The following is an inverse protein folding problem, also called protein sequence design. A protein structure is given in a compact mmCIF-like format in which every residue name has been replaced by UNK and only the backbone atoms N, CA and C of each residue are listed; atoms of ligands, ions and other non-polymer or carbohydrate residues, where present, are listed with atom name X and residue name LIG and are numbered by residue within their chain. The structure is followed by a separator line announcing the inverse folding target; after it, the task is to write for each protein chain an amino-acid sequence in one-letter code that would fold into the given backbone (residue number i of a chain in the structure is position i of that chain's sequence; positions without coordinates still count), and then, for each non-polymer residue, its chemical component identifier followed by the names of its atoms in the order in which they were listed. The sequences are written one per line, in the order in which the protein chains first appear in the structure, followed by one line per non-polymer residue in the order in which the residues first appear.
data_IF_757048853006
#
_entry.id   IF_757048853006
#
_cell.length_a   1.000
_cell.length_b   1.000
_cell.length_c   1.000
_cell.angle_alpha   90.00
_cell.angle_beta   90.00
_cell.angle_gamma   90.00
#
_symmetry.space_group_name_H-M   'P 1'
#
loop_
_entity.id
_entity.type
_entity.pdbx_description
1 polymer ?
#
# COMPACT_ATOMS: atom_id res chain seq x y z
N UNK A 1 -15.06 -2.44 -11.47
CA UNK A 1 -16.15 -2.90 -11.91
C UNK A 1 -16.69 -2.69 -10.87
N UNK A 2 -17.73 -1.88 -10.71
CA UNK A 2 -19.14 -1.49 -9.82
C UNK A 2 -20.30 -2.73 -10.37
N UNK A 3 -20.50 -3.43 -9.17
CA UNK A 3 -21.80 -4.21 -9.18
C UNK A 3 -22.72 -4.02 -7.94
N UNK A 4 -24.25 -4.55 -7.92
CA UNK A 4 -25.06 -3.65 -6.83
C UNK A 4 -25.41 -5.42 -6.39
N UNK A 5 -25.41 -6.69 -6.69
CA UNK A 5 -26.19 -7.84 -6.27
C UNK A 5 -25.31 -8.88 -6.64
N UNK A 6 -25.27 -9.74 -5.61
CA UNK A 6 -24.09 -11.40 -5.63
C UNK A 6 -24.48 -11.79 -7.29
N UNK A 7 -25.43 -12.10 -8.03
CA UNK A 7 -25.36 -12.38 -9.12
C UNK A 7 -25.27 -11.64 -10.20
N UNK A 8 -24.83 -10.51 -9.94
CA UNK A 8 -24.54 -9.30 -10.89
C UNK A 8 -22.37 -9.76 -10.72
N UNK A 9 -22.14 -10.15 -9.69
CA UNK A 9 -20.75 -10.40 -9.15
C UNK A 9 -20.48 -11.71 -9.86
N UNK A 10 -21.42 -12.67 -9.70
CA UNK A 10 -21.12 -13.69 -10.48
C UNK A 10 -20.64 -13.67 -12.01
N UNK A 11 -22.06 -12.76 -12.46
CA UNK A 11 -22.18 -13.02 -14.03
C UNK A 11 -21.04 -11.85 -14.52
N UNK A 12 -20.52 -10.79 -13.62
CA UNK A 12 -19.06 -10.37 -14.04
C UNK A 12 -18.23 -11.16 -14.26
N UNK A 13 -17.18 -11.75 -13.03
CA UNK A 13 -16.55 -12.74 -12.74
C UNK A 13 -16.44 -13.79 -13.51
N UNK A 14 -17.01 -14.83 -13.59
CA UNK A 14 -17.20 -16.70 -14.00
C UNK A 14 -16.85 -15.81 -15.36
N UNK A 15 -16.98 -15.68 -16.42
CA UNK A 15 -16.69 -15.12 -17.93
C UNK A 15 -15.49 -15.49 -17.83
N UNK A 16 -14.79 -14.26 -17.44
CA UNK A 16 -13.31 -13.61 -17.13
C UNK A 16 -12.39 -14.85 -16.78
N UNK A 17 -13.01 -15.22 -15.91
CA UNK A 17 -12.11 -16.23 -15.19
C UNK A 17 -11.63 -17.69 -16.15
N UNK A 18 -13.17 -18.19 -16.97
CA UNK A 18 -13.28 -19.04 -17.86
C UNK A 18 -12.34 -18.62 -19.13
N UNK A 19 -12.31 -17.24 -19.64
CA UNK A 19 -11.47 -17.03 -20.88
C UNK A 19 -10.14 -17.25 -20.48
N UNK A 20 -9.52 -16.67 -18.85
CA UNK A 20 -8.41 -16.73 -18.44
C UNK A 20 -7.42 -17.82 -18.61
N UNK A 21 -8.79 -19.03 -17.87
CA UNK A 21 -8.26 -20.18 -17.63
C UNK A 21 -7.91 -21.09 -19.03
N UNK A 22 -8.86 -20.35 -19.87
CA UNK A 22 -8.28 -21.23 -21.62
C UNK A 22 -7.40 -20.77 -22.52
N UNK A 23 -7.02 -18.82 -21.81
CA UNK A 23 -6.14 -18.79 -22.12
C UNK A 23 -4.22 -18.99 -21.32
N UNK A 24 -4.80 -19.95 -20.85
CA UNK A 24 -3.68 -20.40 -19.89
C UNK A 24 -2.85 -19.35 -18.86
N UNK A 25 -3.70 -18.56 -18.48
CA UNK A 25 -3.33 -17.16 -17.39
C UNK A 25 -3.62 -18.51 -16.05
N UNK A 26 -2.66 -17.84 -15.09
CA UNK A 26 -2.94 -18.29 -13.82
C UNK A 26 -3.88 -17.31 -13.08
N UNK A 27 -4.83 -17.79 -12.59
CA UNK A 27 -6.06 -16.84 -11.84
C UNK A 27 -5.74 -16.54 -10.65
N UNK A 28 -5.95 -15.63 -10.04
CA UNK A 28 -6.03 -15.31 -8.25
C UNK A 28 -7.60 -14.69 -8.24
N UNK A 29 -8.16 -14.96 -7.36
CA UNK A 29 -9.41 -14.03 -6.74
C UNK A 29 -9.33 -14.09 -5.13
N UNK A 30 -9.72 -12.69 -4.55
CA UNK A 30 -9.49 -11.85 -3.56
C UNK A 30 -10.58 -11.29 -3.33
N UNK A 31 -11.82 -11.48 -2.32
CA UNK A 31 -12.73 -11.35 -2.03
C UNK A 31 -13.10 -12.00 -0.96
N UNK A 32 -14.17 -12.15 -0.38
CA UNK A 32 -14.83 -12.19 1.56
C UNK A 32 -15.51 -13.81 0.64
N UNK A 33 -15.15 -14.64 1.77
CA UNK A 33 -15.83 -15.87 1.76
C UNK A 33 -16.96 -16.38 1.22
N UNK A 34 -17.90 -15.79 1.50
CA UNK A 34 -19.42 -15.59 0.33
C UNK A 34 -18.89 -15.63 -1.13
N UNK A 35 -19.13 -14.80 -1.84
CA UNK A 35 -17.89 -14.72 -2.95
C UNK A 35 -17.53 -15.37 -3.45
N UNK A 36 -16.38 -16.17 -2.43
CA UNK A 36 -15.84 -17.18 -3.10
C UNK A 36 -16.20 -18.66 -3.13
N UNK A 37 -17.13 -18.83 -2.36
CA UNK A 37 -17.99 -19.80 -2.24
C UNK A 37 -18.71 -19.87 -3.53
N UNK A 38 -19.53 -18.66 -3.93
CA UNK A 38 -19.95 -18.56 -5.66
C UNK A 38 -19.60 -18.30 -6.23
N UNK A 39 -18.81 -18.15 -6.39
CA UNK A 39 -17.87 -18.67 -7.87
C UNK A 39 -17.16 -20.29 -7.87
N UNK A 40 -16.54 -20.91 -6.51
CA UNK A 40 -16.89 -22.33 -6.22
C UNK A 40 -17.90 -23.00 -6.82
N UNK A 41 -19.52 -22.57 -6.90
CA UNK A 41 -20.26 -23.01 -7.18
C UNK A 41 -20.54 -23.22 -8.76
N UNK A 42 -20.47 -21.75 -9.19
CA UNK A 42 -20.59 -21.34 -11.01
C UNK A 42 -19.68 -21.82 -11.39
N UNK A 43 -17.97 -22.17 -11.05
CA UNK A 43 -17.35 -22.66 -11.60
C UNK A 43 -17.08 -24.07 -12.02
N UNK A 44 -17.65 -24.74 -10.71
CA UNK A 44 -17.70 -26.05 -10.89
C UNK A 44 -16.32 -26.70 -10.73
N UNK A 45 -15.68 -27.83 -11.83
CA UNK A 45 -14.77 -28.63 -11.72
C UNK A 45 -13.28 -27.28 -12.19
N UNK A 46 -13.49 -25.92 -12.88
CA UNK A 46 -12.71 -25.07 -13.15
C UNK A 46 -12.01 -24.32 -12.03
N UNK A 47 -12.90 -24.15 -10.59
CA UNK A 47 -12.30 -23.88 -9.57
C UNK A 47 -11.55 -24.54 -9.01
N UNK A 48 -10.79 -25.35 -8.98
CA UNK A 48 -9.66 -26.28 -8.43
C UNK A 48 -8.54 -25.82 -9.62
N UNK A 49 -8.70 -24.36 -10.77
CA UNK A 49 -7.92 -23.69 -11.05
C UNK A 49 -7.35 -22.45 -11.10
N UNK A 50 -7.88 -22.04 -9.92
CA UNK A 50 -8.19 -20.56 -9.76
C UNK A 50 -7.67 -20.56 -8.06
N UNK A 51 -6.28 -19.88 -7.51
CA UNK A 51 -5.99 -19.22 -6.29
C UNK A 51 -7.14 -18.27 -5.61
N UNK A 52 -7.16 -18.50 -4.41
CA UNK A 52 -7.86 -18.16 -4.15
C UNK A 52 -7.41 -17.39 -2.31
N UNK A 53 -8.03 -16.31 -2.20
CA UNK A 53 -7.44 -15.04 -0.65
C UNK A 53 -9.06 -14.32 -0.22
N UNK A 54 -8.81 -14.85 0.96
CA UNK A 54 -9.47 -14.19 1.62
C UNK A 54 -9.41 -12.53 1.29
N UNK A 55 -9.97 -11.67 1.10
CA UNK A 55 -9.88 -9.88 0.88
C UNK A 55 -9.86 -9.58 2.40
N UNK A 56 -10.09 -10.05 3.72
CA UNK A 56 -9.69 -9.18 4.79
C UNK A 56 -8.65 -9.37 5.28
N UNK A 57 -7.82 -10.66 5.25
CA UNK A 57 -6.53 -10.81 5.53
C UNK A 57 -5.37 -10.00 5.09
N UNK A 58 -6.10 -10.26 2.78
CA UNK A 58 -5.23 -9.97 2.27
C UNK A 58 -4.78 -8.81 2.21
N UNK A 59 -5.74 -7.54 2.03
CA UNK A 59 -5.68 -6.14 2.11
C UNK A 59 -5.40 -5.57 3.33
N UNK A 60 -5.42 -5.94 4.44
CA UNK A 60 -5.04 -5.60 5.49
C UNK A 60 -3.72 -4.92 6.04
N UNK A 61 -2.67 -5.22 5.13
CA UNK A 61 -1.73 -4.26 4.34
C UNK A 61 -1.86 -3.65 2.88
N UNK A 62 -1.81 -2.60 2.52
CA UNK A 62 -2.18 -1.99 1.21
C UNK A 62 -0.48 -2.72 0.56
N UNK A 63 0.83 -2.39 1.00
CA UNK A 63 1.90 -2.81 0.38
C UNK A 63 2.41 -4.12 0.89
N UNK A 64 1.85 -4.45 1.75
CA UNK A 64 2.32 -6.24 1.91
C UNK A 64 1.37 -6.79 0.59
N UNK A 65 0.01 -6.28 0.17
CA UNK A 65 -0.82 -6.68 -0.46
C UNK A 65 0.41 -6.55 -2.41
N UNK A 66 1.00 -4.92 -2.39
CA UNK A 66 0.86 -4.82 -3.68
C UNK A 66 2.51 -5.48 -3.93
N UNK A 67 3.30 -6.19 -2.69
CA UNK A 67 4.47 -6.95 -2.48
C UNK A 67 3.86 -8.13 -3.59
N UNK A 68 2.89 -9.05 -2.49
CA UNK A 68 2.08 -10.24 -2.99
C UNK A 68 1.67 -10.41 -4.50
N UNK A 69 0.90 -9.15 -4.86
CA UNK A 69 0.89 -9.08 -6.44
C UNK A 69 1.76 -9.07 -7.51
N UNK A 70 2.65 -8.19 -6.70
CA UNK A 70 4.15 -8.35 -7.73
C UNK A 70 4.66 -9.71 -8.05
N UNK A 71 5.02 -10.28 -6.88
CA UNK A 71 5.41 -11.51 -6.98
C UNK A 71 4.59 -12.79 -7.39
N UNK A 72 3.06 -12.64 -7.63
CA UNK A 72 2.06 -13.50 -7.94
C UNK A 72 2.32 -13.11 -9.68
N UNK A 73 2.60 -12.18 -10.36
CA UNK A 73 2.45 -11.64 -11.48
C UNK A 73 3.70 -11.63 -12.22
N UNK A 74 5.06 -11.74 -11.36
CA UNK A 74 6.14 -11.88 -11.82
C UNK A 74 6.55 -13.31 -12.85
N UNK A 75 6.96 -12.86 -13.82
CA UNK A 75 7.31 -14.04 -15.01
C UNK A 75 5.93 -15.19 -15.55
N UNK A 76 4.62 -14.77 -15.76
CA UNK A 76 3.59 -14.97 -16.04
C UNK A 76 2.50 -14.37 -16.21
N UNK A 77 1.59 -14.96 -17.14
CA UNK A 77 0.55 -14.11 -18.06
C UNK A 77 -0.92 -14.47 -16.67
N UNK A 78 -1.03 -13.66 -16.56
CA UNK A 78 -2.02 -13.31 -15.06
C UNK A 78 -3.30 -12.86 -15.34
N UNK A 79 -4.49 -13.32 -14.73
CA UNK A 79 -5.42 -12.57 -14.03
C UNK A 79 -5.87 -12.57 -12.70
N UNK A 80 -5.92 -11.45 -12.28
CA UNK A 80 -6.17 -11.08 -10.66
C UNK A 80 -7.70 -10.39 -10.85
N UNK A 81 -9.02 -10.54 -10.03
CA UNK A 81 -9.47 -10.48 -9.52
C UNK A 81 -9.49 -10.01 -7.82
N UNK A 82 -10.02 -8.63 -7.40
CA UNK A 82 -9.53 -8.20 -6.30
C UNK A 82 -10.77 -7.15 -5.96
N UNK A 83 -10.93 -7.75 -4.91
CA UNK A 83 -12.55 -7.03 -3.62
C UNK A 83 -11.91 -6.51 -2.50
N UNK A 84 -10.85 -4.85 -2.45
CA UNK A 84 -11.04 -4.91 -0.85
C UNK A 84 -12.14 -5.47 0.04
N UNK A 85 -11.92 -5.30 1.12
CA UNK A 85 -12.90 -5.12 2.27
C UNK A 85 -13.12 -3.90 3.22
N UNK A 86 -14.14 -3.24 3.12
CA UNK A 86 -14.09 -1.82 3.35
C UNK A 86 -14.60 -1.25 4.75
N UNK A 87 -15.13 -3.01 5.29
CA UNK A 87 -16.16 -2.61 6.89
C UNK A 87 -14.76 -2.47 7.45
N UNK A 88 -15.14 -1.94 8.61
CA UNK A 88 -14.38 -1.40 9.74
C UNK A 88 -13.16 -0.12 9.22
N UNK A 89 -12.63 0.35 8.19
CA UNK A 89 -11.85 1.11 7.62
C UNK A 89 -11.98 2.55 8.07
N UNK A 90 -10.97 3.33 8.29
CA UNK A 90 -10.99 4.81 8.79
C UNK A 90 -10.84 5.44 7.13
N UNK A 91 -10.75 6.33 7.50
CA UNK A 91 -10.49 7.61 6.44
C UNK A 91 -9.35 7.32 6.02
N UNK A 92 -7.97 6.99 6.87
CA UNK A 92 -6.35 7.57 6.33
C UNK A 92 -6.64 5.60 5.42
N UNK A 93 -7.25 4.42 6.12
CA UNK A 93 -6.70 3.73 5.60
C UNK A 93 -7.61 3.61 3.79
N UNK A 94 -8.61 4.54 4.05
CA UNK A 94 -9.53 4.11 2.90
C UNK A 94 -8.88 5.00 1.77
N UNK A 95 -8.21 5.93 2.16
CA UNK A 95 -7.28 6.81 1.04
C UNK A 95 -6.08 6.01 1.04
N UNK A 96 -5.09 5.19 1.61
CA UNK A 96 -3.92 4.39 1.33
C UNK A 96 -4.38 3.30 0.41
N UNK A 97 -5.67 2.98 0.15
CA UNK A 97 -5.95 1.72 -0.67
C UNK A 97 -6.57 2.77 -2.08
N UNK A 98 -6.84 3.77 -2.21
CA UNK A 98 -7.05 4.07 -3.29
C UNK A 98 -5.88 4.54 -3.68
N UNK A 99 -4.83 5.32 -2.85
CA UNK A 99 -3.60 5.20 -3.68
C UNK A 99 -2.54 3.78 -3.84
N UNK A 100 -3.05 2.68 -3.38
CA UNK A 100 -2.70 1.31 -3.73
C UNK A 100 -3.46 1.00 -5.06
N UNK A 101 -4.51 1.15 -5.15
CA UNK A 101 -5.16 0.82 -6.26
C UNK A 101 -4.21 1.24 -7.58
N UNK A 102 -4.27 2.81 -7.53
CA UNK A 102 -3.80 3.47 -8.59
C UNK A 102 -2.31 3.05 -8.72
N UNK A 103 -1.16 2.76 -7.82
CA UNK A 103 -0.08 2.49 -7.87
C UNK A 103 -0.02 1.33 -8.23
N UNK A 104 -0.86 0.72 -8.65
CA UNK A 104 -0.74 -1.45 -9.28
C UNK A 104 -0.47 -0.78 -10.53
N UNK A 105 -1.14 0.15 -11.27
CA UNK A 105 -0.87 0.42 -12.57
C UNK A 105 0.31 0.51 -13.25
N UNK A 106 1.33 1.39 -12.20
CA UNK A 106 2.74 1.61 -12.56
C UNK A 106 3.45 0.12 -11.82
N UNK A 107 3.28 -0.54 -10.96
CA UNK A 107 4.21 -1.86 -10.04
C UNK A 107 3.90 -2.61 -11.21
N UNK A 108 2.52 -2.66 -11.64
CA UNK A 108 2.53 -4.01 -12.78
C UNK A 108 2.62 -3.94 -13.95
N UNK A 109 2.82 -2.75 -14.70
CA UNK A 109 3.37 -2.27 -16.12
C UNK A 109 3.63 -3.17 -16.64
N UNK A 110 5.07 -3.81 -16.24
CA UNK A 110 6.22 -4.71 -16.94
C UNK A 110 5.57 -6.12 -17.07
N UNK A 111 4.42 -6.82 -16.20
CA UNK A 111 4.08 -7.89 -16.24
C UNK A 111 2.90 -8.09 -17.46
N UNK A 112 2.58 -9.44 -17.85
CA UNK A 112 1.52 -9.58 -18.31
C UNK A 112 0.03 -9.61 -17.92
N UNK A 113 -0.20 -9.05 -17.00
CA UNK A 113 -1.11 -8.96 -15.52
C UNK A 113 -2.46 -7.97 -16.02
N UNK A 114 -3.63 -8.80 -16.09
CA UNK A 114 -4.82 -8.74 -15.71
C UNK A 114 -5.57 -8.08 -14.49
N UNK A 115 -5.67 -7.07 -13.78
CA UNK A 115 -6.35 -6.78 -12.91
C UNK A 115 -7.94 -6.06 -12.74
N UNK A 116 -8.74 -6.65 -12.07
CA UNK A 116 -9.76 -6.34 -12.22
C UNK A 116 -10.11 -6.15 -10.68
N UNK A 117 -10.02 -4.84 -10.36
CA UNK A 117 -10.39 -4.27 -9.29
C UNK A 117 -12.39 -4.25 -9.27
N UNK A 118 -12.94 -4.77 -7.96
CA UNK A 118 -14.56 -5.25 -7.78
C UNK A 118 -15.28 -4.04 -7.06
N UNK A 119 -16.19 -3.69 -6.78
CA UNK A 119 -16.98 -2.28 -6.09
C UNK A 119 -17.57 -2.67 -5.67
N UNK A 120 -18.30 -3.60 -4.82
CA UNK A 120 -20.13 -3.41 -4.02
C UNK A 120 -20.21 -2.37 -3.93
N UNK A 121 -21.18 -2.07 -4.84
CA UNK A 121 -22.05 -0.91 -4.76
C UNK A 121 -22.53 -0.65 -3.20
N UNK A 122 -23.39 -1.55 -2.69
CA UNK A 122 -23.99 -1.85 -1.12
C UNK A 122 -23.11 -1.66 -0.16
N UNK A 123 -21.51 -1.64 -0.30
CA UNK A 123 -20.67 -1.78 0.73
C UNK A 123 -19.83 -0.78 0.80
N UNK A 124 -19.13 -0.26 -0.93
CA UNK A 124 -18.12 0.40 -1.11
C UNK A 124 -18.06 2.00 -0.67
N UNK A 125 -17.15 2.23 0.17
CA UNK A 125 -17.53 3.73 1.08
C UNK A 125 -17.49 4.95 -0.29
N UNK A 126 -18.11 6.21 -0.91
CA UNK A 126 -18.34 6.91 -1.54
C UNK A 126 -17.11 7.68 -1.93
N UNK A 127 -15.94 7.77 -1.22
CA UNK A 127 -14.85 8.40 -1.58
C UNK A 127 -14.06 6.95 -2.62
N UNK A 128 -13.91 5.83 -1.99
CA UNK A 128 -13.23 4.77 -3.02
C UNK A 128 -14.06 4.85 -4.82
N UNK A 129 -15.60 5.14 -4.33
CA UNK A 129 -16.00 4.92 -5.59
C UNK A 129 -16.35 6.41 -6.70
N UNK A 130 -15.21 7.45 -6.06
CA UNK A 130 -15.38 8.50 -6.69
C UNK A 130 -14.50 8.29 -7.21
N UNK A 131 -13.31 8.04 -6.68
CA UNK A 131 -11.72 7.69 -6.91
C UNK A 131 -11.59 6.36 -7.70
N UNK A 132 -12.68 5.73 -8.03
CA UNK A 132 -13.03 4.71 -8.84
C UNK A 132 -12.04 5.14 -10.56
N UNK A 133 -13.24 6.05 -10.98
CA UNK A 133 -12.45 6.50 -12.76
C UNK A 133 -11.27 7.25 -12.52
N UNK A 134 -10.63 7.86 -11.32
CA UNK A 134 -9.70 8.56 -11.20
C UNK A 134 -8.43 7.37 -11.29
N UNK A 135 -8.38 6.05 -10.60
CA UNK A 135 -7.12 5.33 -10.38
C UNK A 135 -7.67 3.83 -11.60
N UNK A 136 -8.28 3.83 -12.23
CA UNK A 136 -8.38 3.09 -12.99
C UNK A 136 -8.65 3.35 -14.89
N UNK A 137 -7.55 2.98 -15.90
CA UNK A 137 -7.34 3.27 -17.02
C UNK A 137 -8.70 3.15 -17.96
N UNK A 138 -9.32 1.70 -17.16
CA UNK A 138 -10.08 0.82 -17.72
C UNK A 138 -11.34 0.84 -17.44
N UNK A 139 -12.65 1.48 -17.65
CA UNK A 139 -13.96 0.80 -16.83
C UNK A 139 -14.65 -0.47 -16.88
N UNK A 140 -15.25 -1.12 -16.68
CA UNK A 140 -15.86 -1.99 -17.29
C UNK A 140 -17.12 -2.13 -16.40
N UNK A 141 -18.67 -2.68 -17.53
CA UNK A 141 -20.08 -2.46 -16.81
C UNK A 141 -20.53 -3.33 -17.72
N UNK A 142 -22.03 -3.45 -17.63
CA UNK A 142 -22.48 -4.24 -18.44
C UNK A 142 -23.10 -3.68 -20.21
N UNK A 143 -22.56 -2.37 -20.47
CA UNK A 143 -22.29 -2.11 -21.31
C UNK A 143 -20.96 -2.69 -22.58
N UNK A 144 -20.00 -2.99 -21.72
CA UNK A 144 -19.02 -2.90 -22.00
C UNK A 144 -17.46 -2.13 -21.54
N UNK A 145 -16.54 -2.45 -22.15
CA UNK A 145 -15.15 -1.98 -21.61
C UNK A 145 -14.90 -0.14 -21.88
N UNK A 146 -14.46 0.55 -21.47
CA UNK A 146 -14.70 1.71 -21.97
C UNK A 146 -13.28 2.38 -20.99
N UNK A 147 -12.99 3.79 -21.63
CA UNK A 147 -11.57 3.89 -21.06
C UNK A 147 -12.16 5.22 -20.24
N UNK A 148 -11.10 5.44 -19.51
CA UNK A 148 -11.80 6.51 -17.63
C UNK A 148 -11.40 7.78 -18.73
N UNK A 149 -12.01 8.76 -18.74
CA UNK A 149 -11.55 10.34 -18.85
C UNK A 149 -10.93 10.59 -18.01
N UNK A 150 -11.58 9.94 -16.78
CA UNK A 150 -10.47 10.98 -15.56
C UNK A 150 -9.49 10.09 -14.98
N UNK A 151 -8.86 9.70 -15.67
CA UNK A 151 -7.93 8.69 -15.36
C UNK A 151 -6.53 9.33 -14.83
N UNK A 152 -6.25 9.09 -13.96
CA UNK A 152 -4.86 10.42 -13.37
C UNK A 152 -3.63 9.26 -13.56
N UNK A 153 -2.24 9.27 -13.97
CA UNK A 153 -0.92 8.45 -13.88
C UNK A 153 -1.03 8.29 -12.05
N UNK A 154 -0.60 7.12 -11.72
CA UNK A 154 0.08 7.18 -10.48
C UNK A 154 0.89 8.03 -9.89
N UNK A 155 1.86 8.32 -10.61
CA UNK A 155 3.02 9.88 -9.90
C UNK A 155 2.31 10.77 -10.03
N UNK A 156 1.11 11.11 -10.17
CA UNK A 156 0.73 12.33 -10.44
C UNK A 156 -1.01 12.31 -9.71
N UNK A 157 -1.20 11.39 -8.97
CA UNK A 157 -2.38 10.88 -8.13
C UNK A 157 -1.88 11.92 -6.73
N UNK A 158 -2.77 12.79 -6.68
CA UNK A 158 -3.17 13.62 -5.38
C UNK A 158 -4.03 13.65 -4.61
N UNK A 159 -4.22 12.94 -3.51
CA UNK A 159 -5.13 12.78 -2.69
C UNK A 159 -5.30 13.71 -1.73
N UNK A 160 -7.09 14.52 -1.10
CA UNK A 160 -7.08 14.86 -0.18
C UNK A 160 -6.10 15.04 0.80
N UNK A 161 -5.24 16.39 1.37
CA UNK A 161 -4.33 15.62 1.85
C UNK A 161 -3.10 15.87 1.79
N UNK A 162 -2.65 15.46 0.77
CA UNK A 162 -1.24 14.98 -0.02
C UNK A 162 -0.19 16.08 -0.16
N UNK A 163 -1.03 17.35 -0.08
CA UNK A 163 0.10 18.35 -0.27
C UNK A 163 -0.23 19.57 1.02
N UNK A 164 -1.26 19.01 2.54
CA UNK A 164 -0.94 20.02 3.40
C UNK A 164 0.06 19.73 4.29
N UNK A 165 0.64 20.74 4.69
CA UNK A 165 1.71 20.28 6.23
C UNK A 165 1.38 19.21 6.82
N UNK A 166 2.45 17.97 7.06
CA UNK A 166 2.30 17.50 8.33
C UNK A 166 1.67 18.06 9.98
N UNK A 167 1.01 17.75 10.42
CA UNK A 167 0.71 17.91 11.18
C UNK A 167 1.96 18.34 12.68
N UNK A 168 1.86 19.34 13.46
CA UNK A 168 3.15 19.72 14.69
C UNK A 168 3.19 18.09 15.18
N UNK A 169 4.05 17.63 15.73
CA UNK A 169 4.05 16.43 16.90
C UNK A 169 3.43 17.03 17.98
N UNK A 170 3.16 15.57 18.66
CA UNK A 170 2.61 15.54 19.91
C UNK A 170 3.43 15.89 20.66
N UNK A 171 2.74 16.33 22.37
CA UNK A 171 2.96 17.01 23.69
C UNK A 171 3.80 14.99 23.91
N UNK A 172 5.03 15.59 24.73
CA UNK A 172 5.79 15.21 25.43
C UNK A 172 7.08 14.34 24.08
N UNK A 173 6.80 15.15 22.24
CA UNK A 173 7.80 14.53 21.85
C UNK A 173 9.68 14.85 22.01
N UNK A 174 9.95 14.10 21.53
CA UNK A 174 11.90 13.80 21.83
C UNK A 174 12.02 13.76 20.51
N UNK A 175 13.46 14.90 20.39
CA UNK A 175 13.94 15.04 19.37
C UNK A 175 15.60 14.97 19.42
N UNK A 176 16.13 13.59 18.71
CA UNK A 176 17.66 13.92 18.59
C UNK A 176 18.11 13.88 17.28
N UNK A 177 18.69 14.27 17.08
CA UNK A 177 19.92 15.21 15.79
C UNK A 177 20.54 13.80 15.65
N UNK A 178 21.31 13.14 14.78
CA UNK A 178 22.14 11.94 14.35
C UNK A 178 23.26 12.63 13.21
N UNK A 179 24.36 12.01 12.80
CA UNK A 179 24.99 11.63 11.80
C UNK A 179 25.11 10.03 11.94
N UNK A 180 26.17 9.91 10.31
CA UNK A 180 26.14 8.64 10.27
C UNK A 180 27.06 7.71 11.34
N UNK A 181 27.40 8.43 12.35
CA UNK A 181 28.28 7.83 13.28
C UNK A 181 27.37 7.53 14.59
N UNK A 182 26.07 8.12 14.40
CA UNK A 182 25.37 8.00 15.57
C UNK A 182 24.03 7.39 15.21
N UNK A 183 24.02 6.65 13.87
CA UNK A 183 23.01 5.63 13.61
C UNK A 183 22.76 4.27 14.17
N UNK A 184 24.33 4.04 14.74
CA UNK A 184 23.92 2.66 15.98
C UNK A 184 23.17 3.23 17.36
N UNK A 185 23.67 4.27 17.55
CA UNK A 185 23.11 4.46 18.86
C UNK A 185 21.52 5.15 18.66
N UNK A 186 20.88 5.69 17.85
CA UNK A 186 19.67 5.99 17.58
C UNK A 186 19.16 4.98 17.08
N UNK A 187 19.22 3.48 16.56
CA UNK A 187 18.83 2.88 16.51
C UNK A 187 18.56 2.05 18.15
N UNK A 188 19.68 2.14 18.80
CA UNK A 188 19.46 1.43 20.01
C UNK A 188 18.18 2.14 21.42
N UNK A 189 18.28 4.08 20.76
CA UNK A 189 17.05 5.02 21.74
C UNK A 189 16.11 4.72 21.18
N UNK A 190 15.93 4.49 19.29
CA UNK A 190 14.33 4.23 19.22
C UNK A 190 13.83 2.59 19.92
N UNK A 191 14.66 2.02 19.60
CA UNK A 191 14.03 0.50 20.64
C UNK A 191 14.03 0.47 21.47
N UNK A 192 14.93 1.41 22.84
CA UNK A 192 14.41 1.52 23.99
C UNK A 192 13.01 2.32 24.22
N UNK A 193 12.98 3.71 23.71
CA UNK A 193 11.69 4.17 23.67
C UNK A 193 10.56 3.35 23.29
N UNK A 194 10.52 2.83 21.90
CA UNK A 194 9.61 1.67 21.61
C UNK A 194 9.21 0.76 22.87
N UNK A 195 9.80 -0.09 23.46
CA UNK A 195 9.70 -0.72 24.31
C UNK A 195 8.98 -0.65 25.50
N UNK A 196 9.39 0.90 25.74
CA UNK A 196 9.17 1.53 26.98
C UNK A 196 7.83 2.30 27.02
N UNK A 197 7.50 2.46 25.51
CA UNK A 197 5.90 2.38 25.40
C UNK A 197 4.95 1.34 25.44
N UNK A 198 5.14 0.08 25.79
CA UNK A 198 4.60 -0.87 25.59
C UNK A 198 4.22 -2.10 24.26
N UNK A 199 5.07 -1.56 23.40
CA UNK A 199 5.26 -2.06 21.93
C UNK A 199 5.55 -3.66 21.83
N UNK A 200 5.23 -4.05 21.09
CA UNK A 200 5.19 -5.45 21.03
C UNK A 200 6.62 -5.57 19.97
N UNK A 201 6.98 -7.22 20.58
CA UNK A 201 8.44 -7.45 20.22
C UNK A 201 9.32 -7.16 18.99
N UNK A 202 7.61 -7.67 17.95
CA UNK A 202 8.41 -7.67 16.72
C UNK A 202 8.04 -6.50 16.00
N UNK A 203 6.90 -5.39 16.13
CA UNK A 203 6.97 -4.00 16.29
C UNK A 203 8.03 -3.19 16.41
N UNK A 204 8.81 -3.64 17.63
CA UNK A 204 10.04 -2.70 18.05
C UNK A 204 11.06 -3.14 16.81
N UNK A 205 11.00 -4.34 16.42
CA UNK A 205 11.66 -4.64 15.25
C UNK A 205 11.36 -3.91 13.79
N UNK A 206 10.24 -3.87 13.68
CA UNK A 206 9.86 -3.46 12.36
C UNK A 206 9.97 -1.85 12.38
N UNK A 207 9.64 -1.11 13.79
CA UNK A 207 9.85 0.56 13.91
C UNK A 207 11.83 0.78 13.61
N UNK A 208 12.42 -0.07 14.18
CA UNK A 208 13.70 0.08 14.47
C UNK A 208 14.58 -0.10 13.05
N UNK A 209 13.98 -1.42 11.97
CA UNK A 209 14.53 -1.61 11.16
C UNK A 209 14.06 -0.05 9.65
N UNK A 210 12.84 -0.05 10.23
CA UNK A 210 12.29 1.51 9.29
C UNK A 210 12.95 3.01 9.27
N UNK A 211 13.49 3.31 10.79
CA UNK A 211 14.14 4.29 11.18
C UNK A 211 15.42 4.06 10.75
N UNK A 212 16.23 3.13 10.92
CA UNK A 212 17.57 2.88 10.17
C UNK A 212 17.52 3.07 9.05
N UNK A 213 16.53 2.82 8.30
CA UNK A 213 16.59 2.76 6.54
C UNK A 213 16.68 4.51 6.33
N UNK A 214 15.47 4.56 6.80
CA UNK A 214 15.11 6.12 6.80
C UNK A 214 16.71 7.32 6.89
N UNK A 215 16.85 7.10 8.23
CA UNK A 215 18.27 7.42 8.80
C UNK A 215 19.26 7.72 7.97
N UNK A 216 19.64 6.17 7.43
CA UNK A 216 20.81 6.03 6.45
C UNK A 216 21.00 6.65 5.23
N UNK A 217 19.39 6.93 4.70
CA UNK A 217 19.32 7.44 3.80
C UNK A 217 19.50 9.35 3.86
N UNK A 218 19.00 9.22 4.97
CA UNK A 218 19.25 11.18 4.98
C UNK A 218 20.83 11.65 5.01
N UNK A 219 21.27 10.34 5.60
CA UNK A 219 22.85 10.61 5.82
C UNK A 219 23.53 10.40 4.70
N UNK A 220 23.50 9.31 3.63
CA UNK A 220 23.85 8.75 2.56
C UNK A 220 23.69 9.41 1.28
N UNK A 221 22.29 10.18 1.30
CA UNK A 221 21.60 11.09 0.27
C UNK A 221 21.15 11.87 0.32
N UNK A 222 21.16 12.64 1.57
CA UNK A 222 20.97 14.02 2.31
C UNK A 222 22.00 14.98 2.53
N UNK A 223 22.09 15.66 4.00
CA UNK A 223 23.20 16.71 3.86
C UNK A 223 24.10 15.83 5.14
N UNK A 224 24.39 14.49 5.38
CA UNK A 224 24.97 14.26 6.13
C UNK A 224 24.82 14.09 7.58
N UNK A 225 23.40 14.67 8.10
CA UNK A 225 22.58 14.23 9.07
C UNK A 225 21.36 14.53 8.99
N UNK A 226 20.52 14.10 10.26
CA UNK A 226 19.04 14.65 10.40
C UNK A 226 18.64 14.61 11.66
N UNK A 227 17.05 14.97 11.86
CA UNK A 227 16.62 14.86 12.77
C UNK A 227 15.67 13.74 13.14
N UNK A 228 15.38 13.16 14.24
CA UNK A 228 14.35 12.52 14.50
C UNK A 228 13.84 13.03 15.64
N UNK A 229 12.04 13.05 15.29
CA UNK A 229 11.06 13.45 16.43
C UNK A 229 10.40 12.00 16.83
N UNK A 230 10.30 11.65 18.27
CA UNK A 230 9.45 10.47 18.51
C UNK A 230 8.47 11.00 19.37
N UNK A 231 7.38 10.90 19.15
CA UNK A 231 6.12 10.72 20.44
C UNK A 231 5.10 9.90 20.02
N UNK A 232 3.77 10.15 20.87
CA UNK A 232 3.07 9.14 21.05
C UNK A 232 1.63 9.44 20.49
N UNK A 233 0.80 9.14 19.66
CA UNK A 233 -0.54 9.74 19.30
C UNK A 233 -1.73 8.60 19.20
N UNK A 234 -3.13 8.65 19.64
CA UNK A 234 -3.99 7.51 19.60
C UNK A 234 -3.67 6.36 19.56
N UNK A 235 -2.78 5.88 20.17
CA UNK A 235 -1.95 4.45 20.29
C UNK A 235 -1.03 3.87 19.01
N UNK A 236 -0.61 5.28 18.73
CA UNK A 236 0.62 5.01 17.73
C UNK A 236 1.64 5.68 18.63
N UNK A 237 2.57 5.03 17.79
CA UNK A 237 4.20 5.33 17.60
C UNK A 237 4.00 6.26 16.82
N UNK A 238 4.77 7.13 16.39
CA UNK A 238 5.13 8.14 15.68
C UNK A 238 6.57 8.73 15.32
N UNK A 239 7.14 8.45 14.50
CA UNK A 239 8.76 8.83 14.50
C UNK A 239 8.55 9.85 12.69
N UNK A 240 9.24 10.86 13.02
CA UNK A 240 9.28 11.64 12.02
C UNK A 240 10.89 12.34 11.79
N UNK A 241 11.42 11.41 10.29
CA UNK A 241 12.67 11.36 10.60
C UNK A 241 12.62 12.98 9.30
N UNK A 242 13.28 13.98 9.84
CA UNK A 242 13.60 15.21 8.96
C UNK A 242 15.13 15.44 8.47
N UNK A 243 15.55 15.30 6.99
CA UNK A 243 16.15 15.11 6.17
C UNK A 243 16.22 16.39 5.43
N UNK A 244 17.38 17.63 5.87
CA UNK A 244 17.88 18.90 5.29
C UNK A 244 18.40 18.32 3.71
N UNK A 245 17.88 19.35 2.95
CA UNK A 245 18.36 18.71 1.49
C UNK A 245 17.96 18.00 0.05
N UNK A 246 17.03 17.16 1.74
CA UNK A 246 16.27 15.57 0.67
C UNK A 246 15.32 16.28 -0.23
N UNK A 247 15.00 15.77 -1.53
CA UNK A 247 14.03 15.78 -2.36
C UNK A 247 13.61 14.67 -3.02
N UNK A 248 12.10 14.76 -3.43
CA UNK A 248 11.27 13.44 -3.97
C UNK A 248 11.35 13.42 -4.90
N UNK A 249 12.34 12.96 -5.39
CA UNK A 249 12.55 13.66 -7.14
C UNK A 249 11.69 12.28 -7.92
N UNK A 250 11.57 10.47 -7.08
CA UNK A 250 10.76 9.93 -7.71
C UNK A 250 9.25 10.34 -7.00
N UNK A 251 7.90 10.42 -7.78
CA UNK A 251 7.22 10.39 -7.71
C UNK A 251 6.53 9.36 -6.88
N UNK A 252 6.93 7.83 -6.98
CA UNK A 252 6.61 6.93 -6.39
C UNK A 252 7.24 6.28 -5.65
N UNK A 253 8.15 7.30 -4.44
CA UNK A 253 8.69 7.13 -3.53
C UNK A 253 8.63 5.93 -2.55
N UNK A 254 9.32 4.73 -3.34
CA UNK A 254 8.53 3.29 -2.22
C UNK A 254 7.91 2.47 -2.23
N UNK A 255 6.66 2.71 -3.82
CA UNK A 255 5.76 2.42 -3.63
C UNK A 255 6.01 0.84 -4.26
N UNK A 256 7.10 1.30 -5.62
CA UNK A 256 7.72 0.23 -6.85
C UNK A 256 8.46 -0.71 -5.94
N UNK A 257 8.32 -2.16 -6.14
CA UNK A 257 9.16 -2.99 -5.59
C UNK A 257 10.70 -2.95 -6.44
N UNK A 258 11.77 -2.76 -5.41
CA UNK A 258 12.90 -2.55 -6.33
C UNK A 258 13.02 -4.26 -7.22
N UNK A 259 13.85 -4.23 -8.24
CA UNK A 259 14.37 -5.25 -8.72
C UNK A 259 15.37 -6.00 -7.90
N UNK A 260 15.73 -7.25 -7.68
CA UNK A 260 16.83 -8.35 -6.62
C UNK A 260 17.73 -7.59 -6.87
N UNK A 261 18.30 -7.36 -7.80
CA UNK A 261 19.70 -6.81 -8.19
C UNK A 261 20.01 -5.49 -8.13
N UNK A 262 19.32 -4.36 -7.94
CA UNK A 262 19.11 -3.19 -7.56
C UNK A 262 19.80 -2.47 -6.42
N UNK A 263 21.00 -2.01 -6.80
CA UNK A 263 21.99 -1.59 -5.04
C UNK A 263 21.17 -0.81 -4.54
N UNK A 264 20.17 -0.33 -4.82
CA UNK A 264 19.60 0.74 -3.65
C UNK A 264 17.65 0.51 -4.25
N UNK A 265 16.98 1.62 -2.97
CA UNK A 265 15.37 1.72 -3.35
C UNK A 265 14.91 0.87 -2.26
N UNK A 266 15.67 -0.18 -1.76
CA UNK A 266 14.81 -1.12 -0.49
C UNK A 266 14.41 -0.30 0.89
N UNK A 267 14.95 0.58 1.33
CA UNK A 267 14.60 0.78 2.78
C UNK A 267 13.01 1.31 2.43
N UNK A 268 12.74 2.24 1.56
CA UNK A 268 11.64 3.49 1.71
C UNK A 268 10.38 2.32 1.38
N UNK A 269 10.35 0.88 0.51
CA UNK A 269 10.00 0.39 -0.10
C UNK A 269 9.34 -1.27 1.31
N UNK A 270 10.62 -1.18 2.27
CA UNK A 270 10.66 -2.24 3.23
C UNK A 270 10.00 -1.45 4.15
N UNK A 271 10.04 0.05 4.63
CA UNK A 271 9.37 0.72 5.59
C UNK A 271 7.95 0.81 5.57
N UNK A 272 7.54 0.85 3.91
CA UNK A 272 6.08 0.77 3.57
C UNK A 272 5.21 -0.11 3.89
N UNK A 273 6.19 -1.32 4.47
CA UNK A 273 5.69 -2.60 4.67
C UNK A 273 5.66 -3.56 5.97
N UNK A 274 6.71 -2.30 6.51
CA UNK A 274 6.83 -2.67 8.41
C UNK A 274 5.80 -1.77 9.20
N UNK A 275 5.64 -0.63 8.77
CA UNK A 275 4.73 0.38 8.85
C UNK A 275 3.14 0.69 8.81
N UNK A 276 2.44 1.14 9.42
CA UNK A 276 1.05 1.19 8.95
C UNK A 276 1.06 1.80 7.95
N UNK A 277 1.64 3.08 8.30
CA UNK A 277 1.84 4.60 7.17
C UNK A 277 3.34 5.02 7.26
N UNK A 278 3.74 5.68 6.25
CA UNK A 278 4.62 5.79 5.98
C UNK A 278 4.17 7.34 5.08
N UNK A 279 4.57 8.46 5.56
CA UNK A 279 3.94 9.46 5.17
C UNK A 279 5.64 10.28 4.75
N UNK A 280 5.42 10.81 3.18
CA UNK A 280 7.00 11.70 2.92
C UNK A 280 6.05 13.45 2.61
N UNK A 281 6.86 14.03 3.16
CA UNK A 281 6.38 15.48 2.91
C UNK A 281 8.05 16.41 2.85
N UNK A 282 7.74 16.85 1.14
CA UNK A 282 9.25 18.19 0.72
C UNK A 282 8.31 19.37 1.62
N UNK A 283 8.62 19.79 2.37
CA UNK A 283 8.81 21.36 2.50
C UNK A 283 10.26 22.43 3.01
N UNK A 284 10.25 23.79 2.30
CA UNK A 284 10.79 24.32 3.09
C UNK A 284 12.25 23.93 2.64
N UNK A 285 13.01 22.76 2.03
CA UNK A 285 13.93 22.12 1.48
C UNK A 285 14.39 21.43 2.27
N UNK A 286 13.38 20.64 3.23
CA UNK A 286 13.17 19.51 4.06
C UNK A 286 12.80 18.71 3.36
N UNK A 287 12.65 17.34 3.47
CA UNK A 287 11.76 16.09 3.39
C UNK A 287 12.00 15.40 4.69
N UNK A 288 10.34 15.42 5.10
CA UNK A 288 10.00 14.43 6.48
C UNK A 288 9.53 13.25 6.01
N UNK A 289 10.05 12.05 6.61
CA UNK A 289 9.32 11.48 6.28
C UNK A 289 8.53 10.60 7.93
N UNK A 290 7.78 10.39 7.75
CA UNK A 290 6.62 10.01 9.41
C UNK A 290 6.15 8.72 9.00
N UNK A 291 6.65 7.81 10.04
CA UNK A 291 6.18 6.60 10.00
C UNK A 291 5.41 6.61 11.14
N UNK A 292 4.22 5.86 11.08
CA UNK A 292 3.11 5.10 12.07
C UNK A 292 2.99 4.09 12.27
N UNK A 293 3.15 3.44 13.66
CA UNK A 293 2.69 2.39 14.05
C UNK A 293 2.09 1.66 14.75
N UNK A 294 0.67 1.13 14.98
CA UNK A 294 0.03 1.20 16.28
C UNK A 294 0.81 -0.05 17.26
N UNK A 295 0.75 0.60 18.83
CA UNK A 295 1.41 -0.19 19.67
C UNK A 295 1.30 -1.47 19.85
N UNK A 296 0.10 -2.55 19.23
CA UNK A 296 -0.52 -3.55 18.98
C UNK A 296 -1.10 -4.05 20.26
N UNK A 297 -2.09 -4.19 19.82
CA UNK A 297 -2.76 -5.32 21.14
C UNK A 297 -2.71 -6.26 21.07
#
# INVERSE_FOLDING_TARGET
MPYDSDDAFVRLVVPRVRIALTEGRRVLVITCPDNLDRLTDALGRDAGHVDRRVAASWYAHPYRTLAALHDYTRGRRTLVVGEPAWEGRNDREVRELIRHESVLNAALAPYAALLFCMYDLRRAPPDALAYHGVSHPLLLDAAGETPSAGFVPPGELVLSGDRAPLPAPGPGAVTIRFTARELRRLRHSVGDWARTAGMARDLVTSLVISVSEIAANSVEHGAGFGTITMWHAGGELICEIADPGGALDDPLPGYIPPEPESPRGYGLWISRQLCDLVELRAEGGVLRVRLHLSLGA
#
